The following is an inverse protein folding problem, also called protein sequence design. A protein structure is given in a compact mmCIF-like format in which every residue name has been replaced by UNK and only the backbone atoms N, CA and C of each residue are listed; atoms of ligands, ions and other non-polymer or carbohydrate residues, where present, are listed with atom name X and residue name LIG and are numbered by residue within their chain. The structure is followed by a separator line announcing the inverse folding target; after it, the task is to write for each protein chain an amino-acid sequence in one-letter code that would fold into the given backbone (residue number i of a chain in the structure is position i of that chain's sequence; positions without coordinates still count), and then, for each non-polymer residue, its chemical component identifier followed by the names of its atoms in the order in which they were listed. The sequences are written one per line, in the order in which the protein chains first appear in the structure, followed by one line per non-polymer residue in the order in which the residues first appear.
data_IF_326496655115
#
_entry.id   IF_326496655115
#
_cell.length_a   1.000
_cell.length_b   1.000
_cell.length_c   1.000
_cell.angle_alpha   90.00
_cell.angle_beta   90.00
_cell.angle_gamma   90.00
#
_symmetry.space_group_name_H-M   'P 1'
#
loop_
_entity.id
_entity.type
_entity.pdbx_description
1 polymer ?
2 non-polymer ?
3 non-polymer ?
4 non-polymer ?
5 non-polymer ?
6 water ?
#
# COMPACT_ATOMS: atom_id res chain seq x y z
N UNK A 2 16.88 16.72 13.00
CA UNK A 2 16.61 15.46 13.68
C UNK A 2 15.38 14.74 13.11
N UNK A 3 15.36 14.57 11.78
CA UNK A 3 14.36 13.72 11.13
C UNK A 3 12.94 14.18 11.48
N UNK A 4 12.72 15.48 11.40
CA UNK A 4 11.42 16.04 11.75
C UNK A 4 10.55 16.15 10.51
N UNK A 5 9.38 15.49 10.54
CA UNK A 5 8.51 15.54 9.37
C UNK A 5 7.80 16.85 9.27
N UNK A 6 7.54 17.25 8.03
CA UNK A 6 6.69 18.39 7.75
C UNK A 6 5.68 17.98 6.67
N UNK A 7 4.62 18.78 6.49
CA UNK A 7 3.59 18.39 5.50
C UNK A 7 4.13 18.12 4.08
N UNK A 8 5.23 18.77 3.71
CA UNK A 8 5.88 18.54 2.41
C UNK A 8 6.33 17.08 2.18
N UNK A 9 6.53 16.32 3.25
CA UNK A 9 6.89 14.89 3.13
C UNK A 9 5.71 13.97 2.72
N UNK A 10 4.51 14.53 2.70
CA UNK A 10 3.29 13.84 2.30
C UNK A 10 3.06 12.56 3.08
N UNK A 11 3.24 12.66 4.39
CA UNK A 11 2.87 11.57 5.28
C UNK A 11 1.39 11.64 5.63
N UNK A 12 0.69 10.53 5.44
CA UNK A 12 -0.73 10.49 5.75
C UNK A 12 -1.03 9.26 6.60
N UNK A 13 -2.18 9.31 7.28
CA UNK A 13 -2.60 8.24 8.19
C UNK A 13 -4.10 8.02 8.07
N UNK A 14 -4.52 6.76 8.14
CA UNK A 14 -5.94 6.49 8.23
C UNK A 14 -6.51 6.88 9.57
N UNK A 15 -7.77 7.34 9.59
CA UNK A 15 -8.41 7.60 10.87
C UNK A 15 -8.39 6.35 11.76
N UNK A 16 -8.52 5.19 11.13
CA UNK A 16 -8.65 3.91 11.81
C UNK A 16 -7.33 3.37 12.39
N UNK A 17 -6.23 4.08 12.13
CA UNK A 17 -4.89 3.65 12.55
C UNK A 17 -4.67 4.11 13.98
N UNK A 18 -4.39 5.40 14.15
CA UNK A 18 -4.30 6.00 15.46
C UNK A 18 -5.61 5.84 16.24
N UNK A 19 -6.73 5.71 15.53
CA UNK A 19 -8.02 5.49 16.16
C UNK A 19 -8.33 4.05 16.54
N UNK A 20 -7.42 3.11 16.29
CA UNK A 20 -7.69 1.71 16.63
C UNK A 20 -7.82 1.55 18.13
N UNK A 21 -8.95 1.00 18.56
CA UNK A 21 -9.25 0.85 19.97
C UNK A 21 -8.57 -0.36 20.62
N UNK A 22 -7.97 -1.24 19.83
CA UNK A 22 -7.23 -2.34 20.39
C UNK A 22 -7.98 -3.66 20.51
N UNK A 23 -9.15 -3.81 19.91
CA UNK A 23 -9.81 -5.13 19.88
C UNK A 23 -9.10 -6.06 18.94
N UNK A 24 -8.82 -7.24 19.43
CA UNK A 24 -8.20 -8.25 18.61
C UNK A 24 -9.02 -9.52 18.84
N UNK A 25 -8.64 -10.64 18.23
CA UNK A 25 -9.59 -11.76 18.29
C UNK A 25 -9.81 -12.31 19.69
N UNK A 26 -8.86 -12.00 20.57
CA UNK A 26 -8.87 -12.53 21.91
C UNK A 26 -8.97 -11.45 22.97
N UNK A 27 -9.29 -10.22 22.60
CA UNK A 27 -9.17 -9.12 23.51
C UNK A 27 -10.15 -8.01 23.24
N UNK A 28 -10.66 -7.45 24.33
CA UNK A 28 -11.48 -6.26 24.24
C UNK A 28 -10.66 -4.98 24.03
N UNK A 29 -11.35 -3.88 23.73
CA UNK A 29 -10.67 -2.61 23.51
C UNK A 29 -9.83 -2.21 24.71
N UNK A 30 -8.68 -1.61 24.44
CA UNK A 30 -7.83 -1.05 25.49
C UNK A 30 -7.80 0.49 25.45
N UNK A 31 -8.39 1.11 24.42
CA UNK A 31 -8.41 2.57 24.32
C UNK A 31 -9.81 3.02 23.90
N UNK A 32 -10.18 4.20 24.37
CA UNK A 32 -11.44 4.82 23.93
C UNK A 32 -11.38 5.20 22.47
N UNK A 33 -12.54 5.30 21.85
CA UNK A 33 -12.65 5.80 20.50
C UNK A 33 -12.19 7.26 20.44
N UNK A 34 -11.55 7.62 19.34
CA UNK A 34 -11.15 9.01 19.08
C UNK A 34 -12.14 9.71 18.18
N UNK A 35 -12.39 10.98 18.49
CA UNK A 35 -13.10 11.85 17.57
C UNK A 35 -12.17 12.13 16.40
N UNK A 36 -12.61 11.91 15.15
CA UNK A 36 -11.75 12.25 14.01
C UNK A 36 -11.15 13.65 14.08
N UNK A 37 -11.87 14.62 14.64
CA UNK A 37 -11.35 15.97 14.77
C UNK A 37 -10.08 16.00 15.62
N UNK A 38 -10.06 15.25 16.71
CA UNK A 38 -8.88 15.22 17.56
C UNK A 38 -7.70 14.48 16.89
N UNK A 39 -7.99 13.46 16.08
CA UNK A 39 -6.94 12.81 15.32
C UNK A 39 -6.32 13.73 14.28
N UNK A 40 -7.16 14.48 13.57
CA UNK A 40 -6.65 15.41 12.57
C UNK A 40 -5.70 16.43 13.24
N UNK A 41 -6.13 16.97 14.38
CA UNK A 41 -5.28 17.94 15.08
C UNK A 41 -3.98 17.34 15.57
N UNK A 42 -4.03 16.17 16.21
CA UNK A 42 -2.82 15.58 16.77
C UNK A 42 -1.85 15.16 15.65
N UNK A 43 -2.38 14.61 14.57
CA UNK A 43 -1.52 14.25 13.45
C UNK A 43 -0.86 15.47 12.82
N UNK A 44 -1.62 16.55 12.67
CA UNK A 44 -1.05 17.77 12.14
C UNK A 44 0.10 18.26 13.03
N UNK A 45 -0.08 18.19 14.35
CA UNK A 45 0.94 18.63 15.29
C UNK A 45 2.22 17.81 15.15
N UNK A 46 2.09 16.55 14.73
CA UNK A 46 3.25 15.68 14.51
C UNK A 46 3.93 15.92 13.16
N UNK A 47 3.34 16.73 12.30
CA UNK A 47 3.91 16.99 10.98
C UNK A 47 3.31 16.19 9.84
N UNK A 48 2.19 15.51 10.08
CA UNK A 48 1.50 14.85 8.99
C UNK A 48 0.98 15.86 7.96
N UNK A 49 0.79 15.35 6.75
CA UNK A 49 0.22 16.06 5.61
C UNK A 49 -1.29 15.85 5.48
N UNK A 50 -1.77 14.68 5.87
CA UNK A 50 -3.18 14.41 5.71
C UNK A 50 -3.63 13.12 6.36
N UNK A 51 -4.91 12.85 6.13
CA UNK A 51 -5.55 11.66 6.66
C UNK A 51 -6.39 11.03 5.57
N UNK A 52 -6.83 9.83 5.89
CA UNK A 52 -7.70 9.07 5.01
C UNK A 52 -8.79 8.42 5.86
N UNK A 53 -9.83 7.90 5.21
CA UNK A 53 -10.96 7.34 5.96
C UNK A 53 -11.67 6.27 5.17
N UNK A 54 -12.19 5.28 5.88
CA UNK A 54 -13.34 4.53 5.39
C UNK A 54 -14.60 5.34 5.66
N UNK A 55 -15.61 5.22 4.80
CA UNK A 55 -16.92 5.79 5.08
C UNK A 55 -17.30 5.73 6.56
N UNK A 56 -17.26 4.52 7.11
CA UNK A 56 -17.82 4.27 8.42
C UNK A 56 -16.89 4.70 9.57
N UNK A 57 -15.66 5.12 9.25
CA UNK A 57 -14.81 5.78 10.24
C UNK A 57 -15.23 7.24 10.47
N UNK A 58 -15.69 7.87 9.41
CA UNK A 58 -16.00 9.29 9.44
C UNK A 58 -17.46 9.54 9.83
N UNK A 59 -18.35 8.69 9.33
CA UNK A 59 -19.77 8.79 9.62
C UNK A 59 -20.20 7.44 10.18
N UNK A 60 -20.65 7.39 11.43
CA UNK A 60 -21.07 6.09 11.98
C UNK A 60 -22.06 5.39 11.06
N UNK A 61 -21.89 4.09 10.89
CA UNK A 61 -22.81 3.32 10.08
C UNK A 61 -24.25 3.56 10.54
N UNK A 62 -25.15 3.81 9.59
CA UNK A 62 -26.56 3.99 9.90
C UNK A 62 -26.95 5.40 10.29
N UNK A 63 -26.05 6.35 10.12
CA UNK A 63 -26.33 7.74 10.48
C UNK A 63 -27.42 8.33 9.61
N UNK A 64 -28.23 9.21 10.21
CA UNK A 64 -29.20 9.99 9.48
C UNK A 64 -28.49 11.02 8.62
N UNK A 65 -29.22 11.62 7.67
CA UNK A 65 -28.66 12.64 6.80
C UNK A 65 -28.15 13.82 7.61
N UNK A 66 -28.89 14.23 8.63
CA UNK A 66 -28.47 15.37 9.44
C UNK A 66 -27.20 15.03 10.24
N UNK A 67 -27.14 13.82 10.78
CA UNK A 67 -25.94 13.39 11.49
C UNK A 67 -24.74 13.36 10.55
N UNK A 68 -24.95 12.83 9.36
CA UNK A 68 -23.91 12.77 8.34
C UNK A 68 -23.35 14.16 8.05
N UNK A 69 -24.25 15.11 7.81
CA UNK A 69 -23.83 16.48 7.48
C UNK A 69 -22.99 17.06 8.60
N UNK A 70 -23.38 16.80 9.85
CA UNK A 70 -22.66 17.37 10.98
C UNK A 70 -21.28 16.72 11.15
N UNK A 71 -21.19 15.40 10.98
CA UNK A 71 -19.89 14.74 11.05
C UNK A 71 -18.94 15.31 9.98
N UNK A 72 -19.45 15.49 8.77
CA UNK A 72 -18.61 15.99 7.69
C UNK A 72 -18.23 17.46 7.96
N UNK A 73 -19.18 18.26 8.45
CA UNK A 73 -18.90 19.66 8.73
C UNK A 73 -17.78 19.80 9.77
N UNK A 74 -17.85 19.01 10.85
CA UNK A 74 -16.80 19.09 11.87
C UNK A 74 -15.46 18.65 11.32
N UNK A 75 -15.45 17.61 10.50
CA UNK A 75 -14.22 17.12 9.89
C UNK A 75 -13.62 18.18 8.97
N UNK A 76 -14.46 18.78 8.13
CA UNK A 76 -14.07 19.86 7.23
C UNK A 76 -13.42 20.99 8.01
N UNK A 77 -14.01 21.35 9.15
CA UNK A 77 -13.45 22.42 9.96
C UNK A 77 -12.09 22.03 10.52
N UNK A 78 -11.92 20.78 10.92
CA UNK A 78 -10.63 20.33 11.42
C UNK A 78 -9.56 20.39 10.31
N UNK A 79 -9.92 19.97 9.11
CA UNK A 79 -9.00 20.09 7.98
C UNK A 79 -8.61 21.56 7.76
N UNK A 80 -9.61 22.44 7.78
CA UNK A 80 -9.38 23.86 7.57
C UNK A 80 -8.55 24.48 8.70
N UNK A 81 -8.75 24.00 9.93
CA UNK A 81 -8.03 24.53 11.09
C UNK A 81 -6.54 24.15 11.06
N UNK A 82 -6.21 23.06 10.37
CA UNK A 82 -4.88 22.48 10.43
C UNK A 82 -4.11 22.58 9.12
N UNK A 83 -4.80 22.72 8.00
CA UNK A 83 -4.15 22.59 6.70
C UNK A 83 -3.97 21.16 6.22
N UNK A 84 -4.55 20.20 6.93
CA UNK A 84 -4.48 18.80 6.53
C UNK A 84 -5.33 18.53 5.29
N UNK A 85 -4.88 17.55 4.50
CA UNK A 85 -5.55 17.13 3.28
C UNK A 85 -6.13 15.73 3.45
N UNK A 86 -7.00 15.35 2.51
CA UNK A 86 -7.57 14.01 2.43
C UNK A 86 -7.28 13.45 1.03
N UNK A 87 -6.12 12.81 0.85
CA UNK A 87 -5.77 12.41 -0.51
C UNK A 87 -6.41 11.10 -0.96
N UNK A 88 -6.95 10.34 -0.03
CA UNK A 88 -7.47 9.01 -0.32
C UNK A 88 -8.62 8.72 0.61
N UNK A 89 -9.61 7.99 0.10
CA UNK A 89 -10.65 7.41 0.94
C UNK A 89 -11.01 6.03 0.41
N UNK A 90 -11.82 5.33 1.19
CA UNK A 90 -12.14 3.95 0.90
C UNK A 90 -13.49 3.60 1.56
N UNK A 91 -13.99 2.41 1.27
CA UNK A 91 -15.27 1.94 1.77
C UNK A 91 -15.01 0.83 2.78
N UNK A 92 -15.79 0.77 3.84
CA UNK A 92 -15.76 -0.38 4.72
C UNK A 92 -16.73 -1.44 4.18
N UNK A 93 -16.18 -2.43 3.49
CA UNK A 93 -16.96 -3.57 2.98
C UNK A 93 -16.56 -4.84 3.74
N UNK A 94 -16.26 -4.69 5.04
CA UNK A 94 -15.78 -5.84 5.81
C UNK A 94 -16.31 -5.95 7.24
N UNK A 95 -16.69 -4.86 7.90
CA UNK A 95 -17.05 -4.95 9.31
C UNK A 95 -18.47 -5.47 9.54
N UNK A 96 -19.44 -4.93 8.81
CA UNK A 96 -20.83 -5.26 9.07
C UNK A 96 -21.06 -6.74 8.73
N UNK A 97 -21.82 -7.47 9.57
CA UNK A 97 -22.06 -8.88 9.28
C UNK A 97 -22.69 -9.15 7.91
N UNK A 98 -23.34 -8.18 7.28
CA UNK A 98 -23.87 -8.43 5.94
C UNK A 98 -22.76 -8.81 4.96
N UNK A 99 -21.53 -8.34 5.21
CA UNK A 99 -20.38 -8.61 4.33
C UNK A 99 -19.63 -9.88 4.72
N UNK A 100 -20.25 -10.78 5.49
CA UNK A 100 -19.51 -11.94 5.97
C UNK A 100 -19.00 -12.86 4.86
N UNK A 101 -19.61 -12.86 3.68
CA UNK A 101 -19.10 -13.61 2.54
C UNK A 101 -18.56 -12.72 1.43
N UNK A 102 -18.34 -11.45 1.73
CA UNK A 102 -17.88 -10.51 0.73
C UNK A 102 -18.80 -9.34 0.53
N UNK A 103 -18.27 -8.34 -0.18
CA UNK A 103 -19.02 -7.25 -0.74
C UNK A 103 -19.25 -7.52 -2.22
N UNK A 104 -18.29 -7.14 -3.06
CA UNK A 104 -18.47 -7.29 -4.51
C UNK A 104 -18.56 -8.75 -4.97
N UNK A 105 -18.06 -9.70 -4.18
CA UNK A 105 -18.11 -11.11 -4.57
C UNK A 105 -18.90 -11.98 -3.59
N UNK A 106 -19.73 -11.36 -2.75
CA UNK A 106 -20.67 -12.11 -1.93
C UNK A 106 -21.44 -13.09 -2.80
N UNK A 107 -21.74 -14.28 -2.30
CA UNK A 107 -22.60 -15.16 -3.08
C UNK A 107 -23.99 -14.55 -3.27
N UNK A 108 -24.49 -13.84 -2.27
CA UNK A 108 -25.80 -13.19 -2.37
C UNK A 108 -25.74 -11.96 -3.26
N UNK A 109 -26.52 -12.00 -4.33
CA UNK A 109 -26.53 -10.91 -5.30
C UNK A 109 -26.99 -9.58 -4.69
N UNK A 110 -27.98 -9.64 -3.79
CA UNK A 110 -28.45 -8.41 -3.18
C UNK A 110 -27.35 -7.72 -2.35
N UNK A 111 -26.47 -8.50 -1.74
CA UNK A 111 -25.34 -7.95 -1.00
C UNK A 111 -24.33 -7.30 -1.95
N UNK A 112 -24.07 -7.93 -3.10
CA UNK A 112 -23.17 -7.34 -4.09
C UNK A 112 -23.68 -5.97 -4.54
N UNK A 113 -24.98 -5.89 -4.80
CA UNK A 113 -25.58 -4.62 -5.24
C UNK A 113 -25.47 -3.56 -4.15
N UNK A 114 -25.75 -3.94 -2.90
CA UNK A 114 -25.61 -3.04 -1.77
C UNK A 114 -24.17 -2.55 -1.62
N UNK A 115 -23.21 -3.46 -1.74
CA UNK A 115 -21.80 -3.08 -1.64
C UNK A 115 -21.46 -2.00 -2.66
N UNK A 116 -21.93 -2.16 -3.89
CA UNK A 116 -21.69 -1.15 -4.92
C UNK A 116 -22.34 0.20 -4.56
N UNK A 117 -23.59 0.18 -4.09
CA UNK A 117 -24.24 1.43 -3.72
C UNK A 117 -23.51 2.12 -2.58
N UNK A 118 -23.06 1.35 -1.59
CA UNK A 118 -22.35 1.91 -0.45
C UNK A 118 -21.04 2.56 -0.91
N UNK A 119 -20.35 1.87 -1.81
CA UNK A 119 -19.10 2.41 -2.37
C UNK A 119 -19.36 3.71 -3.14
N UNK A 120 -20.34 3.70 -4.02
CA UNK A 120 -20.62 4.87 -4.85
C UNK A 120 -20.94 6.10 -3.99
N UNK A 121 -21.73 5.91 -2.95
CA UNK A 121 -22.06 7.01 -2.06
C UNK A 121 -20.79 7.65 -1.49
N UNK A 122 -19.84 6.81 -1.11
CA UNK A 122 -18.62 7.31 -0.52
C UNK A 122 -17.63 7.86 -1.53
N UNK A 123 -17.68 7.40 -2.78
CA UNK A 123 -16.88 8.03 -3.82
C UNK A 123 -17.27 9.50 -3.93
N UNK A 124 -18.58 9.78 -3.92
CA UNK A 124 -19.03 11.16 -4.01
C UNK A 124 -18.44 12.02 -2.89
N UNK A 125 -18.47 11.49 -1.66
CA UNK A 125 -17.95 12.21 -0.51
C UNK A 125 -16.43 12.39 -0.61
N UNK A 126 -15.74 11.33 -1.03
CA UNK A 126 -14.29 11.40 -1.20
C UNK A 126 -13.92 12.54 -2.14
N UNK A 127 -14.62 12.63 -3.26
CA UNK A 127 -14.36 13.69 -4.22
C UNK A 127 -14.62 15.07 -3.59
N UNK A 128 -15.71 15.21 -2.86
CA UNK A 128 -16.03 16.45 -2.16
C UNK A 128 -14.91 16.89 -1.21
N UNK A 129 -14.27 15.93 -0.57
CA UNK A 129 -13.23 16.20 0.41
C UNK A 129 -11.83 16.28 -0.21
N UNK A 130 -11.75 16.13 -1.53
CA UNK A 130 -10.51 16.36 -2.25
C UNK A 130 -9.65 15.14 -2.57
N UNK A 131 -10.18 13.93 -2.39
CA UNK A 131 -9.37 12.74 -2.60
C UNK A 131 -9.04 12.52 -4.08
N UNK A 132 -7.80 12.11 -4.32
CA UNK A 132 -7.31 11.76 -5.65
C UNK A 132 -7.37 10.26 -5.94
N UNK A 133 -7.44 9.46 -4.88
CA UNK A 133 -7.38 8.02 -4.98
C UNK A 133 -8.47 7.41 -4.13
N UNK A 134 -9.08 6.37 -4.65
CA UNK A 134 -10.13 5.64 -3.95
C UNK A 134 -9.66 4.19 -3.83
N UNK A 135 -9.36 3.76 -2.60
CA UNK A 135 -8.82 2.42 -2.36
C UNK A 135 -9.96 1.42 -2.22
N UNK A 136 -9.71 0.20 -2.68
CA UNK A 136 -10.63 -0.91 -2.45
C UNK A 136 -9.84 -2.09 -1.91
N UNK A 137 -10.09 -2.42 -0.64
CA UNK A 137 -9.52 -3.62 -0.02
C UNK A 137 -10.64 -4.61 0.20
N UNK A 138 -10.68 -5.65 -0.62
CA UNK A 138 -11.74 -6.65 -0.55
C UNK A 138 -11.40 -7.72 0.47
N UNK A 139 -11.37 -7.32 1.73
CA UNK A 139 -10.94 -8.21 2.80
C UNK A 139 -11.85 -9.41 3.04
N UNK A 140 -13.12 -9.30 2.64
CA UNK A 140 -14.05 -10.41 2.81
C UNK A 140 -14.22 -11.25 1.54
N UNK A 141 -13.51 -10.91 0.46
CA UNK A 141 -13.67 -11.64 -0.78
C UNK A 141 -12.78 -12.88 -0.74
N UNK A 142 -13.37 -14.07 -0.72
CA UNK A 142 -12.59 -15.28 -0.59
C UNK A 142 -13.37 -16.38 0.08
N UNK A 143 -12.67 -17.23 0.84
CA UNK A 143 -13.29 -18.45 1.33
C UNK A 143 -12.46 -19.09 2.41
N UNK A 144 -13.12 -19.91 3.22
CA UNK A 144 -12.46 -20.85 4.11
C UNK A 144 -12.45 -22.29 3.57
N UNK A 145 -13.35 -22.59 2.63
CA UNK A 145 -13.52 -23.94 2.11
C UNK A 145 -13.70 -23.89 0.60
N UNK A 146 -13.41 -25.01 -0.06
CA UNK A 146 -13.29 -25.02 -1.50
C UNK A 146 -14.60 -24.90 -2.26
N UNK A 147 -15.68 -25.45 -1.72
CA UNK A 147 -16.96 -25.45 -2.42
C UNK A 147 -17.72 -24.14 -2.31
N UNK A 148 -17.31 -23.31 -1.37
CA UNK A 148 -18.04 -22.09 -1.01
C UNK A 148 -17.96 -21.00 -2.05
N UNK A 149 -16.90 -21.03 -2.87
CA UNK A 149 -16.58 -19.92 -3.72
C UNK A 149 -15.98 -20.44 -5.01
N UNK A 150 -16.72 -20.31 -6.11
CA UNK A 150 -16.17 -20.59 -7.44
C UNK A 150 -15.39 -19.34 -7.85
N UNK A 151 -14.07 -19.46 -7.93
CA UNK A 151 -13.23 -18.29 -8.07
C UNK A 151 -13.38 -17.63 -9.44
N UNK A 152 -13.55 -18.40 -10.51
CA UNK A 152 -13.83 -17.78 -11.81
C UNK A 152 -15.12 -16.95 -11.74
N UNK A 153 -16.18 -17.50 -11.15
CA UNK A 153 -17.41 -16.74 -11.03
C UNK A 153 -17.19 -15.48 -10.18
N UNK A 154 -16.46 -15.64 -9.08
CA UNK A 154 -16.18 -14.49 -8.22
C UNK A 154 -15.39 -13.42 -8.96
N UNK A 155 -14.41 -13.81 -9.77
CA UNK A 155 -13.65 -12.83 -10.53
C UNK A 155 -14.54 -12.15 -11.58
N UNK A 156 -15.49 -12.88 -12.17
CA UNK A 156 -16.47 -12.25 -13.06
C UNK A 156 -17.23 -11.16 -12.29
N UNK A 157 -17.69 -11.48 -11.08
CA UNK A 157 -18.42 -10.49 -10.28
C UNK A 157 -17.52 -9.32 -9.87
N UNK A 158 -16.26 -9.60 -9.55
CA UNK A 158 -15.34 -8.56 -9.16
C UNK A 158 -15.12 -7.60 -10.32
N UNK A 159 -14.87 -8.15 -11.50
CA UNK A 159 -14.70 -7.32 -12.70
C UNK A 159 -15.96 -6.49 -12.96
N UNK A 160 -17.13 -7.09 -12.85
CA UNK A 160 -18.38 -6.40 -13.07
C UNK A 160 -18.50 -5.19 -12.13
N UNK A 161 -18.12 -5.37 -10.87
CA UNK A 161 -18.17 -4.32 -9.88
C UNK A 161 -17.19 -3.19 -10.21
N UNK A 162 -15.93 -3.53 -10.44
CA UNK A 162 -14.96 -2.48 -10.75
C UNK A 162 -15.29 -1.78 -12.06
N UNK A 163 -15.80 -2.50 -13.06
CA UNK A 163 -16.21 -1.85 -14.30
C UNK A 163 -17.34 -0.84 -14.05
N UNK A 164 -18.33 -1.22 -13.23
CA UNK A 164 -19.41 -0.30 -12.89
C UNK A 164 -18.88 0.94 -12.18
N UNK A 165 -17.93 0.78 -11.26
CA UNK A 165 -17.35 1.92 -10.56
C UNK A 165 -16.62 2.85 -11.54
N UNK A 166 -15.93 2.27 -12.51
CA UNK A 166 -15.27 3.05 -13.55
C UNK A 166 -16.27 3.81 -14.41
N UNK A 167 -17.34 3.15 -14.78
CA UNK A 167 -18.42 3.78 -15.51
C UNK A 167 -18.98 4.95 -14.70
N UNK A 168 -19.14 4.74 -13.39
CA UNK A 168 -19.69 5.78 -12.54
C UNK A 168 -18.78 7.02 -12.49
N UNK A 169 -17.50 6.83 -12.18
CA UNK A 169 -16.64 8.00 -12.06
C UNK A 169 -16.54 8.73 -13.40
N UNK A 170 -16.53 7.99 -14.51
CA UNK A 170 -16.47 8.62 -15.82
C UNK A 170 -17.74 9.43 -16.06
N UNK A 171 -18.89 8.87 -15.69
CA UNK A 171 -20.18 9.55 -15.91
C UNK A 171 -20.28 10.87 -15.15
N UNK A 172 -19.59 10.96 -14.02
CA UNK A 172 -19.62 12.16 -13.18
C UNK A 172 -18.50 13.15 -13.51
N UNK A 173 -17.61 12.76 -14.41
CA UNK A 173 -16.47 13.60 -14.75
C UNK A 173 -15.45 13.72 -13.64
N UNK A 174 -15.39 12.73 -12.74
CA UNK A 174 -14.44 12.77 -11.66
C UNK A 174 -13.02 12.41 -12.14
N UNK A 175 -12.01 12.99 -11.50
CA UNK A 175 -10.60 12.66 -11.80
C UNK A 175 -10.02 11.55 -10.91
N UNK A 176 -10.80 11.11 -9.95
CA UNK A 176 -10.34 10.14 -8.96
C UNK A 176 -10.02 8.81 -9.66
N UNK A 177 -8.98 8.14 -9.17
CA UNK A 177 -8.58 6.83 -9.69
C UNK A 177 -8.68 5.80 -8.57
N UNK A 178 -8.78 4.54 -8.96
CA UNK A 178 -8.92 3.44 -8.01
C UNK A 178 -7.59 2.76 -7.73
N UNK A 179 -7.44 2.27 -6.51
CA UNK A 179 -6.25 1.50 -6.15
C UNK A 179 -6.71 0.27 -5.38
N UNK A 180 -6.49 -0.90 -5.98
CA UNK A 180 -6.90 -2.19 -5.42
C UNK A 180 -5.81 -2.69 -4.49
N UNK A 181 -6.22 -3.06 -3.28
CA UNK A 181 -5.29 -3.48 -2.24
C UNK A 181 -5.32 -4.99 -2.07
N UNK A 182 -4.26 -5.69 -2.47
CA UNK A 182 -4.21 -7.13 -2.27
C UNK A 182 -3.90 -7.48 -0.81
N UNK A 183 -4.32 -8.67 -0.41
CA UNK A 183 -3.93 -9.25 0.88
C UNK A 183 -4.10 -10.76 0.74
N UNK A 184 -3.22 -11.59 1.32
CA UNK A 184 -3.33 -13.01 0.97
C UNK A 184 -4.39 -13.76 1.77
N UNK A 185 -4.62 -13.34 3.01
CA UNK A 185 -5.53 -13.99 3.92
C UNK A 185 -5.78 -13.00 5.07
N UNK A 186 -6.82 -13.30 5.85
CA UNK A 186 -7.19 -12.61 7.09
C UNK A 186 -7.93 -11.32 6.75
N UNK A 187 -9.26 -11.33 6.88
CA UNK A 187 -10.06 -12.23 7.70
C UNK A 187 -10.60 -13.49 7.02
N UNK A 188 -10.50 -13.62 5.71
CA UNK A 188 -10.88 -14.87 5.08
C UNK A 188 -9.69 -15.83 5.06
N UNK A 189 -9.99 -17.12 5.00
CA UNK A 189 -8.94 -18.13 4.95
C UNK A 189 -7.97 -17.94 3.79
N UNK A 190 -8.52 -17.60 2.63
CA UNK A 190 -7.77 -17.10 1.47
C UNK A 190 -8.59 -15.97 0.89
N UNK A 191 -7.91 -14.86 0.58
CA UNK A 191 -8.53 -13.69 -0.02
C UNK A 191 -8.23 -13.69 -1.52
N UNK A 192 -9.22 -13.29 -2.32
CA UNK A 192 -9.06 -13.16 -3.76
C UNK A 192 -8.16 -11.96 -4.07
N UNK A 193 -7.39 -12.08 -5.14
CA UNK A 193 -6.32 -11.10 -5.45
C UNK A 193 -5.33 -11.03 -4.27
N UNK A 194 -4.63 -12.15 -4.01
CA UNK A 194 -3.88 -12.24 -2.74
C UNK A 194 -2.56 -11.48 -2.71
N UNK A 195 -2.04 -11.06 -3.86
CA UNK A 195 -0.75 -10.39 -3.94
C UNK A 195 -0.82 -9.27 -4.97
N UNK A 196 0.20 -8.42 -4.94
CA UNK A 196 0.35 -7.38 -5.95
C UNK A 196 0.23 -7.96 -7.35
N UNK A 197 0.87 -9.10 -7.62
CA UNK A 197 0.82 -9.65 -8.95
C UNK A 197 -0.60 -9.99 -9.39
N UNK A 198 -1.34 -10.65 -8.51
CA UNK A 198 -2.72 -11.05 -8.85
C UNK A 198 -3.58 -9.81 -9.13
N UNK A 199 -3.40 -8.75 -8.33
CA UNK A 199 -4.17 -7.53 -8.56
C UNK A 199 -3.78 -6.87 -9.88
N UNK A 200 -2.48 -6.77 -10.17
CA UNK A 200 -2.02 -6.20 -11.44
C UNK A 200 -2.62 -6.98 -12.62
N UNK A 201 -2.64 -8.31 -12.51
CA UNK A 201 -3.13 -9.14 -13.60
C UNK A 201 -4.62 -8.91 -13.83
N UNK A 202 -5.36 -8.84 -12.72
CA UNK A 202 -6.81 -8.60 -12.77
C UNK A 202 -7.14 -7.27 -13.44
N UNK A 203 -6.40 -6.23 -13.11
CA UNK A 203 -6.64 -4.90 -13.66
C UNK A 203 -6.60 -4.91 -15.18
N UNK A 204 -5.70 -5.73 -15.73
CA UNK A 204 -5.54 -5.79 -17.18
C UNK A 204 -6.78 -6.33 -17.90
N UNK A 205 -7.70 -6.95 -17.16
CA UNK A 205 -8.94 -7.46 -17.76
C UNK A 205 -10.13 -6.52 -17.57
N UNK A 206 -9.93 -5.42 -16.86
CA UNK A 206 -11.00 -4.44 -16.66
C UNK A 206 -11.24 -3.67 -17.97
N UNK A 207 -12.43 -3.10 -18.11
CA UNK A 207 -12.75 -2.41 -19.36
C UNK A 207 -11.86 -1.18 -19.57
N UNK A 208 -11.59 -0.44 -18.50
CA UNK A 208 -10.79 0.78 -18.60
C UNK A 208 -9.61 0.68 -17.64
N UNK A 209 -8.61 -0.15 -18.01
CA UNK A 209 -7.56 -0.44 -17.05
C UNK A 209 -6.80 0.79 -16.55
N UNK A 210 -6.76 1.86 -17.33
CA UNK A 210 -6.04 3.06 -16.96
C UNK A 210 -6.57 3.71 -15.66
N UNK A 211 -7.81 3.40 -15.29
CA UNK A 211 -8.42 3.99 -14.10
C UNK A 211 -8.03 3.27 -12.80
N UNK A 212 -7.28 2.17 -12.91
CA UNK A 212 -7.02 1.32 -11.75
C UNK A 212 -5.55 1.01 -11.60
N UNK A 213 -5.09 1.11 -10.35
CA UNK A 213 -3.77 0.69 -9.97
C UNK A 213 -3.84 -0.14 -8.71
N UNK A 214 -2.70 -0.31 -8.06
CA UNK A 214 -2.62 -1.03 -6.80
C UNK A 214 -2.30 -0.09 -5.64
N UNK A 215 -2.74 -0.53 -4.47
CA UNK A 215 -2.39 0.03 -3.16
C UNK A 215 -1.75 -1.09 -2.32
N UNK A 216 -0.48 -1.40 -2.57
CA UNK A 216 0.15 -2.51 -1.84
C UNK A 216 0.43 -2.10 -0.40
N UNK A 217 0.36 -3.06 0.51
CA UNK A 217 0.68 -2.85 1.91
C UNK A 217 1.86 -3.72 2.32
N UNK A 218 2.84 -3.12 2.97
CA UNK A 218 4.08 -3.80 3.36
C UNK A 218 3.76 -5.17 3.95
N UNK A 219 2.97 -5.17 5.03
CA UNK A 219 2.76 -6.40 5.75
C UNK A 219 2.00 -7.44 4.97
N UNK A 220 1.14 -7.03 4.04
CA UNK A 220 0.35 -7.98 3.28
C UNK A 220 1.23 -8.86 2.41
N UNK A 221 2.16 -8.27 1.66
CA UNK A 221 3.01 -9.10 0.82
C UNK A 221 3.90 -9.98 1.71
N UNK A 222 4.33 -9.43 2.84
CA UNK A 222 5.17 -10.19 3.77
C UNK A 222 4.42 -11.36 4.42
N UNK A 223 3.08 -11.30 4.50
CA UNK A 223 2.23 -12.42 4.96
C UNK A 223 2.23 -13.61 4.00
N UNK A 224 2.72 -13.40 2.79
CA UNK A 224 2.96 -14.49 1.85
C UNK A 224 4.47 -14.77 1.72
N UNK A 225 5.28 -14.17 2.60
CA UNK A 225 6.72 -14.37 2.55
C UNK A 225 7.36 -13.75 1.33
N UNK A 226 6.67 -12.82 0.67
CA UNK A 226 7.19 -12.20 -0.54
C UNK A 226 8.04 -10.98 -0.20
N UNK A 227 8.84 -10.57 -1.16
CA UNK A 227 9.72 -9.42 -1.05
C UNK A 227 8.93 -8.17 -1.45
N UNK A 228 8.64 -7.32 -0.48
CA UNK A 228 7.80 -6.17 -0.73
C UNK A 228 8.45 -5.19 -1.71
N UNK A 229 9.74 -4.84 -1.52
CA UNK A 229 10.37 -4.01 -2.55
C UNK A 229 10.29 -4.57 -3.96
N UNK A 230 10.43 -5.90 -4.13
CA UNK A 230 10.33 -6.46 -5.47
C UNK A 230 8.93 -6.25 -6.05
N UNK A 231 7.90 -6.47 -5.23
CA UNK A 231 6.54 -6.27 -5.69
C UNK A 231 6.24 -4.83 -6.04
N UNK A 232 6.74 -3.91 -5.24
CA UNK A 232 6.63 -2.49 -5.56
C UNK A 232 7.34 -2.18 -6.88
N UNK A 233 8.51 -2.77 -7.10
CA UNK A 233 9.20 -2.57 -8.37
C UNK A 233 8.34 -3.04 -9.55
N UNK A 234 7.69 -4.20 -9.43
CA UNK A 234 6.85 -4.66 -10.51
C UNK A 234 5.66 -3.72 -10.72
N UNK A 235 5.06 -3.22 -9.64
CA UNK A 235 3.98 -2.26 -9.76
C UNK A 235 4.43 -0.98 -10.47
N UNK A 236 5.60 -0.47 -10.07
CA UNK A 236 6.17 0.71 -10.74
C UNK A 236 6.45 0.42 -12.20
N UNK A 237 7.00 -0.75 -12.49
CA UNK A 237 7.29 -1.16 -13.87
C UNK A 237 6.02 -1.14 -14.73
N UNK A 238 4.90 -1.53 -14.13
CA UNK A 238 3.61 -1.54 -14.80
C UNK A 238 2.93 -0.17 -14.84
N UNK A 239 3.49 0.82 -14.16
CA UNK A 239 2.87 2.14 -14.08
C UNK A 239 1.63 2.19 -13.20
N UNK A 240 1.59 1.33 -12.18
CA UNK A 240 0.38 1.11 -11.40
C UNK A 240 0.51 1.38 -9.92
N UNK A 241 1.59 1.99 -9.46
CA UNK A 241 1.72 2.30 -8.03
C UNK A 241 0.99 3.61 -7.74
N UNK A 242 -0.31 3.51 -7.52
CA UNK A 242 -1.14 4.71 -7.34
C UNK A 242 -1.14 5.22 -5.89
N UNK A 243 -0.83 4.34 -4.95
CA UNK A 243 -0.88 4.66 -3.53
C UNK A 243 -0.12 3.50 -2.85
N UNK A 244 0.24 3.68 -1.59
CA UNK A 244 0.92 2.63 -0.85
C UNK A 244 0.51 2.72 0.61
N UNK A 245 0.48 1.56 1.27
CA UNK A 245 0.26 1.46 2.71
C UNK A 245 1.54 0.96 3.37
N UNK A 246 2.05 1.77 4.30
CA UNK A 246 3.31 1.52 4.97
C UNK A 246 3.06 1.08 6.41
N UNK A 247 3.75 0.01 6.81
CA UNK A 247 3.69 -0.54 8.16
C UNK A 247 4.81 -1.56 8.30
N UNK A 248 4.77 -2.31 9.41
CA UNK A 248 5.74 -3.35 9.66
C UNK A 248 5.06 -4.66 9.99
N UNK A 249 5.80 -5.73 9.74
CA UNK A 249 5.32 -7.10 9.89
C UNK A 249 6.51 -7.99 10.16
N UNK A 250 6.37 -8.88 11.15
CA UNK A 250 7.39 -9.88 11.43
C UNK A 250 6.98 -11.21 10.88
N UNK A 251 7.21 -11.34 9.59
CA UNK A 251 7.08 -12.60 8.92
C UNK A 251 5.67 -13.09 8.67
N UNK A 252 5.56 -14.41 8.61
CA UNK A 252 4.35 -15.06 8.14
C UNK A 252 3.49 -15.41 9.34
N UNK A 253 2.49 -14.58 9.54
CA UNK A 253 1.60 -14.74 10.66
C UNK A 253 0.49 -13.72 10.43
N UNK A 254 -0.43 -13.65 11.38
CA UNK A 254 -1.47 -12.64 11.38
C UNK A 254 -0.85 -11.28 11.04
N UNK A 255 -1.69 -10.41 10.48
CA UNK A 255 -1.41 -9.03 10.06
C UNK A 255 -1.13 -8.15 11.30
N UNK A 256 0.16 -7.85 11.58
CA UNK A 256 0.51 -7.16 12.81
C UNK A 256 0.30 -5.66 12.77
N UNK A 257 0.49 -5.07 11.60
CA UNK A 257 0.32 -3.63 11.42
C UNK A 257 1.21 -2.84 12.40
N UNK A 258 2.44 -3.26 12.56
CA UNK A 258 3.38 -2.51 13.38
C UNK A 258 3.70 -1.17 12.70
N UNK A 259 4.23 -0.23 13.47
CA UNK A 259 4.65 1.03 12.87
C UNK A 259 5.70 0.79 11.79
N UNK A 260 5.73 1.69 10.80
CA UNK A 260 6.70 1.57 9.73
C UNK A 260 8.12 1.66 10.28
N UNK A 261 8.98 0.77 9.77
CA UNK A 261 10.35 0.60 10.23
C UNK A 261 10.48 -0.60 11.15
N UNK A 262 9.46 -0.87 11.95
CA UNK A 262 9.41 -2.10 12.71
C UNK A 262 9.17 -3.29 11.75
N UNK A 263 9.28 -4.50 12.27
CA UNK A 263 9.24 -5.66 11.42
C UNK A 263 10.55 -5.81 10.66
N UNK A 264 10.48 -5.92 9.34
CA UNK A 264 11.66 -6.18 8.53
C UNK A 264 12.33 -4.86 8.17
N UNK A 265 13.32 -4.50 8.97
CA UNK A 265 13.98 -3.20 8.84
C UNK A 265 14.72 -3.06 7.51
N UNK A 266 15.48 -4.08 7.11
CA UNK A 266 16.17 -3.97 5.83
C UNK A 266 15.23 -3.88 4.65
N UNK A 267 14.09 -4.58 4.70
CA UNK A 267 13.12 -4.43 3.63
C UNK A 267 12.56 -3.00 3.61
N UNK A 268 12.42 -2.38 4.78
CA UNK A 268 11.98 -0.99 4.83
C UNK A 268 13.02 -0.07 4.16
N UNK A 269 14.29 -0.32 4.44
CA UNK A 269 15.38 0.43 3.80
C UNK A 269 15.29 0.31 2.27
N UNK A 270 15.22 -0.92 1.76
CA UNK A 270 15.19 -1.10 0.31
C UNK A 270 13.91 -0.53 -0.30
N UNK A 271 12.81 -0.58 0.43
CA UNK A 271 11.58 0.05 -0.04
C UNK A 271 11.76 1.56 -0.22
N UNK A 272 12.27 2.23 0.81
CA UNK A 272 12.42 3.67 0.75
C UNK A 272 13.40 4.02 -0.38
N UNK A 273 14.50 3.28 -0.47
CA UNK A 273 15.45 3.47 -1.56
C UNK A 273 14.74 3.47 -2.92
N UNK A 274 13.87 2.48 -3.13
CA UNK A 274 13.16 2.35 -4.38
C UNK A 274 12.16 3.47 -4.62
N UNK A 275 11.33 3.77 -3.62
CA UNK A 275 10.33 4.82 -3.80
C UNK A 275 10.99 6.15 -4.14
N UNK A 276 12.08 6.46 -3.45
CA UNK A 276 12.77 7.71 -3.68
C UNK A 276 13.51 7.72 -5.01
N UNK A 277 14.20 6.63 -5.35
CA UNK A 277 14.91 6.55 -6.63
C UNK A 277 13.94 6.65 -7.80
N UNK A 278 12.79 6.01 -7.68
CA UNK A 278 11.81 5.98 -8.75
C UNK A 278 11.01 7.27 -8.84
N UNK A 279 11.11 8.14 -7.84
CA UNK A 279 10.34 9.37 -7.86
C UNK A 279 8.86 9.17 -7.60
N UNK A 280 8.48 8.15 -6.83
CA UNK A 280 7.08 8.00 -6.43
C UNK A 280 6.62 9.31 -5.80
N UNK A 281 5.48 9.82 -6.24
CA UNK A 281 5.05 11.15 -5.82
C UNK A 281 3.75 11.10 -5.01
N UNK A 282 3.23 9.90 -4.77
CA UNK A 282 2.00 9.76 -4.02
C UNK A 282 2.19 9.91 -2.52
N UNK A 283 1.09 9.80 -1.79
CA UNK A 283 1.17 9.86 -0.33
C UNK A 283 2.04 8.75 0.24
N UNK A 284 2.77 9.07 1.32
CA UNK A 284 3.41 8.05 2.14
C UNK A 284 2.44 7.79 3.27
N UNK A 285 1.55 6.82 3.03
CA UNK A 285 0.41 6.55 3.91
C UNK A 285 0.73 5.41 4.85
N UNK A 286 0.45 5.62 6.13
CA UNK A 286 0.64 4.59 7.14
C UNK A 286 -0.69 3.93 7.46
N UNK A 287 -0.74 2.62 7.22
CA UNK A 287 -1.87 1.79 7.64
C UNK A 287 -1.32 0.86 8.73
N UNK A 288 -1.38 1.34 9.97
CA UNK A 288 -0.73 0.66 11.09
C UNK A 288 -1.63 0.74 12.30
N UNK A 289 -1.30 -0.04 13.32
CA UNK A 289 -2.01 -0.03 14.56
C UNK A 289 -1.02 0.17 15.71
N UNK A 290 -1.15 1.25 16.48
CA UNK A 290 -0.36 1.29 17.70
C UNK A 290 -0.74 0.08 18.56
N UNK A 291 0.23 -0.70 19.03
CA UNK A 291 -0.13 -1.91 19.77
C UNK A 291 -1.08 -1.60 20.92
N UNK A 292 -1.92 -2.58 21.24
CA UNK A 292 -2.96 -2.37 22.24
C UNK A 292 -2.39 -2.26 23.66
N UNK A 293 -1.10 -2.55 23.85
CA UNK A 293 -0.40 -2.25 25.09
C UNK A 293 -0.31 -0.75 25.39
N UNK A 294 -0.49 0.08 24.37
CA UNK A 294 -0.22 1.50 24.51
C UNK A 294 -1.43 2.31 24.93
N UNK A 295 -1.16 3.39 25.67
CA UNK A 295 -2.16 4.40 25.94
C UNK A 295 -2.12 5.47 24.85
N UNK A 296 -2.91 6.51 25.09
CA UNK A 296 -3.08 7.66 24.21
C UNK A 296 -1.73 8.30 23.81
N UNK A 297 -0.80 8.43 24.75
CA UNK A 297 0.54 8.98 24.50
C UNK A 297 1.35 8.02 23.62
N UNK A 298 1.19 6.72 23.84
CA UNK A 298 1.89 5.75 23.01
C UNK A 298 1.39 5.70 21.58
N UNK A 299 0.10 5.97 21.38
CA UNK A 299 -0.44 6.09 20.03
C UNK A 299 0.33 7.15 19.24
N UNK A 300 0.50 8.34 19.83
CA UNK A 300 1.14 9.42 19.10
C UNK A 300 2.65 9.16 18.94
N UNK A 301 3.26 8.52 19.93
CA UNK A 301 4.67 8.14 19.80
C UNK A 301 4.86 7.16 18.63
N UNK A 302 3.94 6.21 18.51
CA UNK A 302 4.05 5.19 17.46
C UNK A 302 3.84 5.85 16.07
N UNK A 303 2.86 6.75 15.97
CA UNK A 303 2.65 7.49 14.73
C UNK A 303 3.88 8.33 14.36
N UNK A 304 4.44 9.04 15.36
CA UNK A 304 5.63 9.83 15.10
C UNK A 304 6.78 8.94 14.60
N UNK A 305 6.89 7.74 15.17
CA UNK A 305 7.93 6.81 14.78
C UNK A 305 7.82 6.36 13.33
N UNK A 306 6.59 6.18 12.84
CA UNK A 306 6.40 5.86 11.43
C UNK A 306 7.15 6.85 10.53
N UNK A 307 6.92 8.13 10.78
CA UNK A 307 7.49 9.19 9.95
C UNK A 307 9.00 9.31 10.17
N UNK A 308 9.42 9.23 11.43
CA UNK A 308 10.84 9.31 11.73
C UNK A 308 11.60 8.22 11.00
N UNK A 309 11.10 7.00 11.07
CA UNK A 309 11.82 5.89 10.43
C UNK A 309 11.90 6.06 8.92
N UNK A 310 10.82 6.53 8.30
CA UNK A 310 10.87 6.80 6.87
C UNK A 310 12.02 7.79 6.58
N UNK A 311 12.07 8.88 7.34
CA UNK A 311 13.06 9.92 7.09
C UNK A 311 14.49 9.45 7.35
N UNK A 312 14.72 8.63 8.38
CA UNK A 312 16.05 8.09 8.60
C UNK A 312 16.45 7.23 7.41
N UNK A 313 15.56 6.33 7.01
CA UNK A 313 15.86 5.42 5.91
C UNK A 313 16.09 6.18 4.62
N UNK A 314 15.32 7.23 4.39
CA UNK A 314 15.51 8.06 3.20
C UNK A 314 16.94 8.64 3.18
N UNK A 315 17.39 9.17 4.31
CA UNK A 315 18.73 9.72 4.41
C UNK A 315 19.78 8.67 4.10
N UNK A 316 19.65 7.48 4.70
CA UNK A 316 20.67 6.46 4.54
C UNK A 316 20.68 5.89 3.13
N UNK A 317 19.51 5.71 2.53
CA UNK A 317 19.46 5.21 1.16
C UNK A 317 20.08 6.21 0.19
N UNK A 318 19.79 7.50 0.40
CA UNK A 318 20.35 8.52 -0.49
C UNK A 318 21.87 8.54 -0.35
N UNK A 319 22.37 8.43 0.88
CA UNK A 319 23.81 8.43 1.11
C UNK A 319 24.46 7.22 0.45
N UNK A 320 23.83 6.06 0.55
CA UNK A 320 24.30 4.86 -0.11
C UNK A 320 24.44 5.12 -1.62
N UNK A 321 23.39 5.60 -2.26
CA UNK A 321 23.41 5.74 -3.70
C UNK A 321 24.41 6.81 -4.18
N UNK A 322 24.64 7.83 -3.35
CA UNK A 322 25.53 8.93 -3.69
C UNK A 322 27.00 8.65 -3.40
N UNK A 323 27.31 7.60 -2.65
CA UNK A 323 28.67 7.33 -2.21
C UNK A 323 29.50 6.84 -3.39
N UNK A 324 30.59 7.54 -3.76
CA UNK A 324 31.38 7.06 -4.90
C UNK A 324 31.88 5.62 -4.73
N UNK A 325 32.13 5.19 -3.50
CA UNK A 325 32.57 3.81 -3.28
C UNK A 325 31.46 2.82 -3.60
N UNK A 326 30.22 3.17 -3.28
CA UNK A 326 29.06 2.36 -3.66
C UNK A 326 28.87 2.39 -5.17
N UNK A 327 29.04 3.56 -5.78
CA UNK A 327 28.89 3.65 -7.24
C UNK A 327 29.90 2.73 -7.94
N UNK A 328 31.12 2.69 -7.43
CA UNK A 328 32.13 1.78 -7.95
C UNK A 328 31.72 0.31 -7.73
N UNK A 329 31.20 0.00 -6.55
CA UNK A 329 30.76 -1.37 -6.25
C UNK A 329 29.60 -1.80 -7.16
N UNK A 330 28.70 -0.87 -7.46
CA UNK A 330 27.59 -1.17 -8.36
C UNK A 330 28.10 -1.52 -9.76
N UNK A 331 29.11 -0.77 -10.24
CA UNK A 331 29.76 -1.13 -11.50
C UNK A 331 30.47 -2.48 -11.40
N UNK A 332 31.13 -2.74 -10.27
CA UNK A 332 31.83 -4.02 -10.11
C UNK A 332 30.85 -5.19 -10.17
N UNK A 333 29.62 -4.96 -9.71
CA UNK A 333 28.56 -5.97 -9.72
C UNK A 333 27.70 -5.95 -10.99
N UNK A 334 28.07 -5.09 -11.95
CA UNK A 334 27.43 -5.01 -13.26
C UNK A 334 25.97 -4.57 -13.21
N UNK A 335 25.62 -3.74 -12.22
CA UNK A 335 24.28 -3.14 -12.23
C UNK A 335 24.09 -2.23 -13.45
N UNK A 336 25.17 -1.60 -13.92
CA UNK A 336 25.09 -0.80 -15.13
C UNK A 336 24.72 -1.68 -16.33
N UNK A 337 25.33 -2.85 -16.42
CA UNK A 337 25.03 -3.77 -17.54
C UNK A 337 23.59 -4.23 -17.50
N UNK A 338 23.09 -4.50 -16.30
CA UNK A 338 21.71 -4.95 -16.18
C UNK A 338 20.74 -3.96 -16.85
N UNK A 339 21.09 -2.69 -16.82
CA UNK A 339 20.25 -1.62 -17.35
C UNK A 339 20.44 -1.38 -18.86
N UNK A 340 21.34 -2.12 -19.50
CA UNK A 340 21.54 -2.02 -20.95
C UNK A 340 20.78 -3.12 -21.67
N UNK A 341 20.21 -2.82 -22.83
CA UNK A 341 19.50 -3.86 -23.57
C UNK A 341 20.37 -5.08 -23.85
N UNK A 342 19.74 -6.25 -23.77
CA UNK A 342 20.38 -7.50 -24.12
C UNK A 342 20.76 -7.59 -25.60
N UNK A 343 19.86 -7.15 -26.46
CA UNK A 343 20.05 -7.34 -27.90
C UNK A 343 19.36 -6.26 -28.72
N UNK A 344 19.80 -5.02 -28.51
CA UNK A 344 19.32 -3.91 -29.34
C UNK A 344 19.73 -4.10 -30.82
N UNK A 345 20.71 -4.96 -31.06
CA UNK A 345 21.10 -5.34 -32.41
C UNK A 345 20.06 -6.18 -33.13
N UNK A 346 19.12 -6.75 -32.38
CA UNK A 346 18.02 -7.49 -32.96
C UNK A 346 18.24 -8.97 -33.02
N UNK A 347 17.16 -9.70 -33.28
CA UNK A 347 17.15 -11.15 -33.24
C UNK A 347 18.14 -11.77 -34.24
N UNK A 348 18.13 -11.34 -35.50
CA UNK A 348 19.02 -11.97 -36.48
C UNK A 348 20.48 -11.75 -36.11
N UNK A 349 20.81 -10.54 -35.65
CA UNK A 349 22.17 -10.26 -35.23
C UNK A 349 22.59 -11.14 -34.06
N UNK A 350 21.68 -11.37 -33.12
CA UNK A 350 21.96 -12.24 -31.99
C UNK A 350 22.21 -13.67 -32.48
N UNK A 351 21.36 -14.14 -33.39
CA UNK A 351 21.52 -15.48 -33.94
C UNK A 351 22.86 -15.64 -34.67
N UNK A 352 23.33 -14.57 -35.30
CA UNK A 352 24.55 -14.59 -36.10
C UNK A 352 25.80 -14.26 -35.27
N UNK A 353 25.62 -13.94 -34.00
CA UNK A 353 26.72 -13.51 -33.15
C UNK A 353 27.39 -14.70 -32.49
N UNK A 354 28.54 -15.10 -33.02
CA UNK A 354 29.24 -16.26 -32.46
C UNK A 354 29.71 -16.03 -31.03
N UNK A 355 29.90 -14.77 -30.63
CA UNK A 355 30.30 -14.47 -29.25
C UNK A 355 29.19 -14.79 -28.24
N UNK A 356 27.98 -15.01 -28.74
CA UNK A 356 26.83 -15.32 -27.89
C UNK A 356 26.61 -16.80 -27.71
N UNK A 357 27.33 -17.65 -28.44
CA UNK A 357 27.15 -19.08 -28.26
C UNK A 357 28.35 -19.88 -28.67
N UNK A 358 28.61 -19.93 -29.98
CA UNK A 358 29.64 -20.79 -30.53
C UNK A 358 31.02 -20.51 -29.95
N UNK A 359 31.29 -19.24 -29.64
CA UNK A 359 32.59 -18.81 -29.13
C UNK A 359 32.44 -18.12 -27.78
N UNK A 360 31.34 -18.39 -27.07
CA UNK A 360 31.18 -17.83 -25.74
C UNK A 360 31.93 -18.69 -24.72
N UNK A 361 32.84 -18.06 -23.97
CA UNK A 361 33.61 -18.78 -22.96
C UNK A 361 32.79 -18.83 -21.67
N UNK A 362 32.00 -19.89 -21.54
CA UNK A 362 31.10 -20.00 -20.39
C UNK A 362 31.88 -20.11 -19.10
N UNK A 363 33.03 -20.79 -19.14
CA UNK A 363 33.80 -20.98 -17.92
C UNK A 363 34.37 -19.66 -17.42
N UNK A 364 34.88 -18.83 -18.33
CA UNK A 364 35.40 -17.53 -17.92
C UNK A 364 34.29 -16.66 -17.34
N UNK A 365 33.13 -16.68 -17.96
CA UNK A 365 32.00 -15.90 -17.45
C UNK A 365 31.59 -16.43 -16.07
N UNK A 366 31.51 -17.75 -15.93
CA UNK A 366 31.10 -18.35 -14.67
C UNK A 366 32.06 -17.99 -13.54
N UNK A 367 33.34 -17.86 -13.85
CA UNK A 367 34.34 -17.58 -12.84
C UNK A 367 34.26 -16.16 -12.29
N UNK A 368 33.60 -15.25 -13.00
CA UNK A 368 33.54 -13.85 -12.57
C UNK A 368 32.61 -13.71 -11.37
N UNK A 369 33.14 -13.35 -10.21
CA UNK A 369 32.29 -13.14 -9.07
C UNK A 369 31.37 -11.95 -9.26
N UNK A 370 30.19 -12.00 -8.64
CA UNK A 370 29.26 -10.88 -8.75
C UNK A 370 29.57 -9.73 -7.81
N UNK A 371 30.39 -9.99 -6.78
CA UNK A 371 30.75 -8.98 -5.78
C UNK A 371 29.54 -8.42 -5.03
N UNK A 372 28.49 -9.24 -4.91
CA UNK A 372 27.28 -8.77 -4.24
C UNK A 372 27.45 -8.63 -2.73
N UNK A 373 28.30 -9.44 -2.11
CA UNK A 373 28.44 -9.36 -0.65
C UNK A 373 29.13 -8.05 -0.21
N UNK A 374 30.17 -7.64 -0.93
CA UNK A 374 30.79 -6.35 -0.65
C UNK A 374 29.79 -5.22 -0.82
N UNK A 375 29.02 -5.26 -1.91
CA UNK A 375 27.99 -4.26 -2.15
C UNK A 375 26.99 -4.23 -1.00
N UNK A 376 26.54 -5.40 -0.57
CA UNK A 376 25.54 -5.46 0.48
C UNK A 376 26.09 -5.03 1.84
N UNK A 377 27.37 -5.27 2.10
CA UNK A 377 27.93 -4.80 3.35
C UNK A 377 28.12 -3.27 3.32
N UNK A 378 28.40 -2.68 2.16
CA UNK A 378 28.35 -1.23 2.06
C UNK A 378 26.94 -0.72 2.37
N UNK A 379 25.92 -1.42 1.88
CA UNK A 379 24.54 -1.04 2.17
C UNK A 379 24.24 -1.15 3.66
N UNK A 380 24.70 -2.22 4.29
CA UNK A 380 24.51 -2.39 5.73
C UNK A 380 25.20 -1.27 6.49
N UNK A 381 26.44 -0.97 6.12
CA UNK A 381 27.20 0.07 6.79
C UNK A 381 26.48 1.41 6.66
N UNK A 382 25.94 1.72 5.48
CA UNK A 382 25.19 2.96 5.33
C UNK A 382 23.94 2.98 6.20
N UNK A 383 23.17 1.89 6.19
CA UNK A 383 21.95 1.83 6.99
C UNK A 383 22.26 2.07 8.47
N UNK A 384 23.32 1.44 8.97
CA UNK A 384 23.64 1.50 10.38
C UNK A 384 24.49 2.73 10.75
N UNK A 385 24.86 3.56 9.79
CA UNK A 385 25.74 4.69 10.11
C UNK A 385 27.09 4.21 10.65
N UNK A 386 27.63 3.21 9.97
CA UNK A 386 28.89 2.57 10.34
C UNK A 386 29.87 2.63 9.17
N UNK A 387 29.87 3.74 8.44
CA UNK A 387 30.83 3.94 7.38
C UNK A 387 32.13 4.57 7.88
X LIG B 1 -6.82 -1.99 5.23
X LIG B 1 -5.63 -2.70 5.06
X LIG B 1 -7.13 -1.23 3.96
X LIG B 1 -6.00 -0.51 3.63
X LIG B 1 -8.30 -0.29 4.03
X LIG B 1 -9.49 -0.96 4.17
X LIG B 1 -6.78 -1.17 6.37
X LIG C 1 -5.90 -4.14 5.45
X LIG C 1 -5.05 -3.23 5.22
X LIG C 1 -5.66 -5.16 6.14
X LIG C 1 -6.89 -4.06 5.02
X LIG D 1 -4.16 -1.39 4.19
X LIG E 1 -2.61 -5.17 7.34
X LIG F 1 -12.61 -3.36 12.11
X LIG F 1 -13.15 -2.04 12.53
X LIG F 1 -14.53 -2.17 12.59
X LIG F 1 -12.61 -1.69 13.88
X LIG F 1 -12.83 -0.96 11.55
X LIG F 1 -11.42 -0.98 11.02
X LIG F 1 -10.52 -0.62 12.00
X LIG F 1 -11.33 -0.03 9.86
X LIG F 1 -13.03 -3.64 11.28
X LIG F 1 -12.79 -4.03 12.80
X LIG F 1 -11.65 -3.30 11.99
X LIG F 1 -14.89 -1.37 12.75
X LIG F 1 -11.65 -1.53 13.82
X LIG F 1 -12.79 -2.41 14.51
X LIG F 1 -13.05 -0.87 14.21
X LIG F 1 -12.97 -0.10 11.98
X LIG F 1 -13.43 -1.03 10.79
X LIG F 1 -11.22 -1.87 10.71
X LIG F 1 -9.82 -1.17 11.97
X LIG F 1 -11.10 -0.52 9.05
X LIG F 1 -10.64 0.63 10.04
X LIG F 1 -12.19 0.42 9.73
#
# INVERSE_FOLDING_TARGET
MNYQPTPEDRFTFGLWTVGWQGRDPFGDATRRALDPVESVRRLAELGAHGVTFHDDDLIPFGSSDSEREEHVKRFRQALDDTGMKVPMATTNLFTHPVFKDGGFTANDRDVRRYALRKTIRNIDLAVELGAETYVAWGGREGAESGGAKDVRDALDRMKEAFDLLGEYVTSQGYDIRFAIEPKPNEPRGDILLPTVGHALAFIERLERPELYGVNPEVGHEQMAGLNFPHGIAQALWAGKLFHIDLNGQNGIKYDQDLRFGAGDLRAAFWLVDLLESAGYSGPRHFDFKPPRTEDFDGVWASAAGCMRNYLILKERAAAFRADPEVQEALRASRLDELARPTAADGLQALLDDRSAFEEFDVDAAAARGMAFERLDQLAMDHLLGARG
03W C1 O1 C2 O2 C3 O3 O5
FMT C O1 O2 H
MG MG
MG MG
MRD C1 C2 O2 CM C3 C4 O4 C5 H1C1 H1C2 H1C3 H2 HMC1 HMC2 HMC3 H3C1 H3C2 H4 HA H5C1 H5C2 H5C3
#
